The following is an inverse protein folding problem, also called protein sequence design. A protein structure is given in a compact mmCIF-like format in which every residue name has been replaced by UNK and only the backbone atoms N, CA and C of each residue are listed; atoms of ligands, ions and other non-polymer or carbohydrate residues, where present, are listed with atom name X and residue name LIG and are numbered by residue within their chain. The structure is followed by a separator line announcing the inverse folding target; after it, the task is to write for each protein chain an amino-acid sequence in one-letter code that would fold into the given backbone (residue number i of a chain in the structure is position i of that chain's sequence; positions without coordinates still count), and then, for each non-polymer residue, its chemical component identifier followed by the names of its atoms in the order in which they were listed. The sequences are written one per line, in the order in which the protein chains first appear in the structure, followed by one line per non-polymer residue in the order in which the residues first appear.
data_IF_917905184487
#
_entry.id   IF_917905184487
#
_cell.length_a   1.000
_cell.length_b   1.000
_cell.length_c   1.000
_cell.angle_alpha   90.00
_cell.angle_beta   90.00
_cell.angle_gamma   90.00
#
_symmetry.space_group_name_H-M   'P 1'
#
loop_
_entity.id
_entity.type
_entity.pdbx_description
1 polymer ?
#
# COMPACT_ATOMS: atom_id res chain seq x y z
N UNK A 1 -19.87 5.05 2.81
CA UNK A 1 -18.33 4.84 3.00
C UNK A 1 -18.08 4.01 3.78
N UNK A 2 -17.35 2.78 2.59
CA UNK A 2 -16.60 1.71 3.20
C UNK A 2 -15.66 2.08 4.30
N UNK A 3 -15.80 2.45 4.84
CA UNK A 3 -14.33 2.51 5.87
C UNK A 3 -13.30 1.15 5.67
N UNK A 4 -12.00 1.44 5.15
CA UNK A 4 -10.76 0.40 4.73
C UNK A 4 -11.14 -0.09 6.75
N UNK A 5 -11.63 -1.83 6.20
CA UNK A 5 -11.54 -2.33 8.21
C UNK A 5 -9.82 -2.22 8.39
N UNK A 6 -10.03 -2.43 9.90
CA UNK A 6 -8.54 -2.45 10.66
C UNK A 6 -8.02 -3.65 10.24
N UNK A 7 -8.54 -4.84 9.56
CA UNK A 7 -8.05 -5.93 9.13
C UNK A 7 -7.33 -5.61 7.98
N UNK A 8 -8.26 -4.74 6.81
CA UNK A 8 -7.46 -4.19 5.58
C UNK A 8 -5.90 -3.37 5.98
N UNK A 9 -6.32 -2.49 7.10
CA UNK A 9 -4.98 -1.39 6.71
C UNK A 9 -4.10 -2.42 7.90
N UNK A 10 -4.12 -3.20 8.69
CA UNK A 10 -2.98 -3.67 9.22
C UNK A 10 -2.41 -4.76 8.28
N UNK A 11 -2.88 -5.02 7.30
CA UNK A 11 -2.33 -5.92 6.05
C UNK A 11 -1.93 -4.80 5.20
N UNK A 12 -2.21 -3.96 4.53
CA UNK A 12 -1.02 -2.98 4.35
C UNK A 12 -0.01 -2.52 4.52
N UNK A 13 -0.11 -2.13 5.95
CA UNK A 13 0.99 -1.94 6.94
C UNK A 13 2.49 -3.46 7.17
N UNK A 14 1.54 -4.53 6.74
CA UNK A 14 2.43 -5.92 6.83
C UNK A 14 3.05 -5.83 5.50
N UNK A 15 2.56 -5.37 4.25
CA UNK A 15 3.21 -5.92 3.15
C UNK A 15 3.69 -4.45 2.55
N UNK A 16 3.42 -3.18 3.29
CA UNK A 16 4.42 -2.08 2.96
C UNK A 16 5.83 -2.30 3.74
N UNK A 17 5.67 -3.14 4.82
CA UNK A 17 7.35 -3.65 5.32
C UNK A 17 7.75 -4.75 4.74
N UNK A 18 7.01 -5.86 4.22
CA UNK A 18 7.74 -6.86 3.08
C UNK A 18 8.32 -5.95 1.83
N UNK A 19 7.58 -5.11 1.30
CA UNK A 19 7.96 -5.00 0.04
C UNK A 19 9.37 -3.89 0.32
N UNK A 20 9.44 -3.05 1.66
CA UNK A 20 10.41 -2.52 1.86
C UNK A 20 11.79 -3.14 2.16
N UNK A 21 11.40 -4.45 3.08
CA UNK A 21 12.20 -5.65 3.20
C UNK A 21 12.93 -6.12 1.98
N UNK A 22 11.90 -6.56 1.18
CA UNK A 22 12.85 -7.12 -0.61
C UNK A 22 13.49 -5.74 -1.32
N UNK A 23 13.69 -4.50 -1.02
CA UNK A 23 14.26 -3.46 -1.47
C UNK A 23 15.80 -3.39 -0.46
N UNK A 24 15.83 -3.91 0.86
CA UNK A 24 17.06 -3.75 1.53
C UNK A 24 16.68 -2.65 2.46
N UNK A 25 15.36 -2.29 2.78
CA UNK A 25 15.24 -1.22 3.84
C UNK A 25 14.48 -1.76 5.28
N UNK A 26 15.18 -1.83 5.64
CA UNK A 26 14.49 -1.96 7.69
C UNK A 26 14.24 -0.47 8.01
N UNK A 27 12.88 -0.86 7.93
CA UNK A 27 12.33 0.34 8.10
C UNK A 27 12.26 0.73 9.81
N UNK A 28 12.21 -0.76 10.98
CA UNK A 28 13.16 -0.48 12.36
C UNK A 28 13.88 0.89 12.54
N UNK A 29 14.76 0.44 11.46
CA UNK A 29 16.09 0.70 11.84
C UNK A 29 16.13 2.46 11.34
N UNK A 30 15.09 2.91 10.41
CA UNK A 30 14.53 4.72 10.07
C UNK A 30 14.50 5.44 11.41
N UNK A 31 15.22 6.89 11.24
CA UNK A 31 14.04 7.36 12.48
C UNK A 31 13.06 7.71 11.43
N UNK A 32 11.84 8.84 11.96
CA UNK A 32 10.31 8.71 11.85
C UNK A 32 10.15 9.21 10.37
N UNK A 33 10.81 10.76 10.85
CA UNK A 33 11.22 11.80 10.11
C UNK A 33 11.87 10.92 8.23
N UNK A 34 12.62 10.01 8.34
CA UNK A 34 13.14 9.59 7.09
C UNK A 34 12.24 8.82 6.19
N UNK A 35 10.92 8.00 6.93
CA UNK A 35 10.21 7.47 6.70
C UNK A 35 8.76 8.27 5.80
N UNK A 36 8.84 9.38 6.83
CA UNK A 36 7.74 10.37 6.23
C UNK A 36 8.37 11.10 5.11
N UNK A 37 9.66 11.72 4.69
CA UNK A 37 9.89 12.16 3.75
C UNK A 37 10.28 11.43 2.67
N UNK A 38 10.39 10.37 2.44
CA UNK A 38 10.18 8.79 1.57
C UNK A 38 9.17 7.86 1.25
N UNK A 39 7.99 8.46 1.98
CA UNK A 39 7.10 7.55 2.26
C UNK A 39 5.75 8.21 1.75
N UNK A 40 5.25 7.86 0.03
CA UNK A 40 3.67 9.27 -0.07
C UNK A 40 3.06 8.18 -0.58
N UNK A 41 1.49 8.26 0.07
CA UNK A 41 0.58 7.72 -0.67
C UNK A 41 -0.37 8.72 -1.56
N UNK A 42 -1.01 8.23 -2.63
CA UNK A 42 -1.94 8.68 -3.49
C UNK A 42 -3.06 7.89 -3.62
N UNK A 43 -3.54 8.82 -3.33
CA UNK A 43 -5.21 8.02 -3.47
C UNK A 43 -6.41 8.40 -4.15
N UNK A 44 -6.69 7.96 -5.28
CA UNK A 44 -8.30 8.49 -5.96
C UNK A 44 -9.47 8.06 -5.40
N UNK A 45 -10.25 8.96 -6.25
CA UNK A 45 -11.59 9.32 -6.35
C UNK A 45 -12.53 7.77 -5.99
N UNK A 46 -11.97 6.72 -6.36
CA UNK A 46 -12.38 5.12 -6.33
C UNK A 46 -11.98 4.90 -4.78
N UNK A 47 -11.62 5.03 -4.22
CA UNK A 47 -11.15 4.72 -2.85
C UNK A 47 -9.97 4.25 -3.46
N UNK A 48 -9.07 3.47 -4.68
CA UNK A 48 -7.72 3.23 -4.56
C UNK A 48 -6.76 4.10 -3.90
N UNK A 49 -5.46 3.08 -3.71
CA UNK A 49 -4.30 3.91 -3.09
C UNK A 49 -3.07 3.35 -3.91
N UNK A 50 -2.44 4.03 -3.96
CA UNK A 50 -0.40 3.59 -4.51
C UNK A 50 0.12 4.51 -3.20
N UNK A 51 1.22 3.30 -2.84
CA UNK A 51 2.16 3.09 -2.18
C UNK A 51 3.57 3.60 -2.61
N UNK A 52 4.19 4.67 -2.34
CA UNK A 52 5.52 5.03 -2.96
C UNK A 52 6.61 5.08 -1.89
N UNK A 53 7.51 4.57 -2.41
CA UNK A 53 8.95 4.64 -1.45
C UNK A 53 10.15 5.21 -2.53
N UNK A 54 10.60 6.67 -2.08
CA UNK A 54 11.95 7.50 -2.49
C UNK A 54 11.04 7.74 -4.47
N UNK A 55 9.71 7.82 -4.19
CA UNK A 55 8.92 7.93 -6.11
C UNK A 55 8.90 6.78 -6.46
N UNK A 56 9.06 5.50 -5.88
CA UNK A 56 9.33 4.22 -6.86
C UNK A 56 7.47 3.69 -6.37
N UNK A 57 6.98 3.04 -7.00
CA UNK A 57 5.45 2.42 -6.28
C UNK A 57 5.73 1.21 -5.72
N UNK A 58 5.86 0.43 -4.55
CA UNK A 58 5.77 -0.45 -4.36
C UNK A 58 4.52 -1.08 -3.92
N UNK A 59 3.42 -0.29 -3.75
CA UNK A 59 2.05 -1.06 -3.01
C UNK A 59 1.08 -0.14 -3.44
N UNK A 60 0.11 -0.80 -4.45
CA UNK A 60 -1.47 -0.56 -5.22
C UNK A 60 -2.14 -1.21 -4.47
N UNK A 61 -3.34 -1.18 -3.88
CA UNK A 61 -4.51 -1.02 -3.27
C UNK A 61 -5.21 -0.61 -3.69
N UNK A 62 -6.50 -1.44 -4.52
CA UNK A 62 -7.85 -0.99 -5.30
C UNK A 62 -9.04 -1.78 -4.54
N UNK A 63 -10.35 -0.92 -4.30
CA UNK A 63 -11.37 -1.52 -3.80
C UNK A 63 -12.33 -2.17 -4.59
N UNK A 64 -12.56 -3.53 -4.79
CA UNK A 64 -12.79 -4.67 -5.41
C UNK A 64 -14.15 -4.72 -5.13
N UNK A 65 -15.63 -4.16 -5.55
CA UNK A 65 -17.20 -4.65 -5.58
C UNK A 65 -17.22 -5.94 -5.77
N UNK A 66 -17.90 -6.55 -4.75
CA UNK A 66 -18.44 -7.72 -4.94
C UNK A 66 -19.71 -7.58 -4.88
N UNK A 67 -20.84 -8.65 -5.87
CA UNK A 67 -22.48 -8.23 -6.12
C UNK A 67 -22.64 -8.53 -5.05
N UNK A 68 -22.49 -9.15 -3.75
CA UNK A 68 -23.37 -9.27 -2.59
C UNK A 68 -22.80 -8.38 -1.86
N UNK A 69 -22.72 -6.74 -2.49
CA UNK A 69 -22.67 -5.52 -1.14
C UNK A 69 -20.88 -5.30 -0.42
N UNK A 70 -20.43 -6.20 -0.51
CA UNK A 70 -19.02 -6.37 0.54
C UNK A 70 -17.93 -5.92 -0.35
N UNK A 71 -17.15 -5.15 -0.10
CA UNK A 71 -15.94 -4.26 -0.74
C UNK A 71 -14.76 -5.47 -0.27
N UNK A 72 -14.45 -6.00 -0.99
CA UNK A 72 -13.00 -6.67 -1.15
C UNK A 72 -11.96 -5.92 -1.26
N UNK A 73 -10.66 -5.64 -0.55
CA UNK A 73 -9.57 -4.96 -1.05
C UNK A 73 -8.24 -5.88 -2.06
N UNK A 74 -8.12 -5.17 -2.95
CA UNK A 74 -6.98 -6.26 -3.68
C UNK A 74 -5.35 -5.71 -3.69
N UNK A 75 -4.73 -6.22 -3.18
CA UNK A 75 -3.04 -5.81 -3.13
C UNK A 75 -2.12 -6.08 -3.90
N UNK A 76 -1.50 -5.29 -4.78
CA UNK A 76 -0.52 -5.47 -5.94
C UNK A 76 0.73 -4.87 -5.32
N UNK A 77 1.58 -6.03 -5.01
CA UNK A 77 2.99 -5.56 -4.72
C UNK A 77 3.74 -5.34 -5.85
N UNK A 78 5.09 -4.57 -5.80
CA UNK A 78 5.94 -4.34 -6.99
C UNK A 78 5.71 -5.25 -8.07
N UNK A 79 6.44 -6.55 -7.79
CA UNK A 79 6.00 -7.35 -8.67
C UNK A 79 4.60 -7.63 -9.66
N UNK A 80 3.86 -7.63 -9.22
CA UNK A 80 2.65 -7.44 -9.77
C UNK A 80 2.17 -6.32 -10.58
N UNK A 81 2.97 -5.03 -10.13
CA UNK A 81 2.60 -3.95 -11.31
C UNK A 81 3.13 -4.00 -12.33
N UNK A 82 2.70 -3.58 -12.90
CA UNK A 82 3.23 -3.54 -14.78
C UNK A 82 4.34 -2.66 -14.79
N UNK A 83 5.49 -3.46 -15.40
CA UNK A 83 6.76 -2.54 -15.57
C UNK A 83 6.36 -1.49 -16.42
N UNK A 84 5.93 -0.10 -15.80
CA UNK A 84 6.04 1.09 -16.89
C UNK A 84 7.42 1.47 -18.09
#
# INVERSE_FOLDING_TARGET
MSKMSQSVAARVEELLREQLSEIGIEITQLEPHVIVENMKCDIFSDESMIYYWKGEPILRVEPESSENGTTQWRMFTKDDLPSQ
#
